data_IF_342147323106
#
_entry.id   IF_342147323106
#
_cell.length_a   1.000
_cell.length_b   1.000
_cell.length_c   1.000
_cell.angle_alpha   90.00
_cell.angle_beta   90.00
_cell.angle_gamma   90.00
#
_symmetry.space_group_name_H-M   'P 1'
#
loop_
_entity.id
_entity.type
_entity.pdbx_description
1 polymer ?
2 polymer ?
3 water ?
#
# COMPACT_ATOMS: atom_id res chain seq x y z
N UNK A 4 -18.76 2.53 12.54
CA UNK A 4 -17.72 3.53 12.41
C UNK A 4 -18.25 4.92 12.78
N UNK A 5 -17.81 5.42 13.94
CA UNK A 5 -18.26 6.73 14.39
C UNK A 5 -17.64 7.84 13.54
N UNK A 6 -16.39 7.68 13.13
CA UNK A 6 -15.74 8.71 12.31
C UNK A 6 -16.46 8.87 10.98
N UNK A 7 -16.93 7.75 10.41
CA UNK A 7 -17.55 7.79 9.09
C UNK A 7 -18.88 8.51 9.12
N UNK A 8 -19.64 8.37 10.21
CA UNK A 8 -20.90 9.09 10.34
C UNK A 8 -20.67 10.59 10.35
N UNK A 9 -19.68 11.05 11.12
CA UNK A 9 -19.39 12.47 11.14
C UNK A 9 -18.90 12.97 9.79
N UNK A 10 -18.12 12.13 9.08
CA UNK A 10 -17.70 12.52 7.73
C UNK A 10 -18.89 12.62 6.78
N UNK A 11 -19.83 11.69 6.88
CA UNK A 11 -21.05 11.76 6.07
C UNK A 11 -21.79 13.07 6.33
N UNK A 12 -22.01 13.40 7.61
CA UNK A 12 -22.70 14.65 7.93
C UNK A 12 -21.94 15.85 7.39
N UNK A 13 -20.61 15.86 7.55
CA UNK A 13 -19.81 16.99 7.10
C UNK A 13 -19.81 17.13 5.58
N UNK A 14 -19.94 16.01 4.85
CA UNK A 14 -20.04 16.09 3.40
C UNK A 14 -21.41 16.58 2.96
N UNK A 15 -22.47 16.04 3.57
CA UNK A 15 -23.81 16.44 3.17
C UNK A 15 -24.10 17.90 3.49
N UNK A 16 -23.63 18.39 4.65
CA UNK A 16 -23.88 19.77 5.01
C UNK A 16 -23.25 20.73 4.01
N UNK A 17 -22.17 20.31 3.33
CA UNK A 17 -21.56 21.11 2.28
C UNK A 17 -22.08 20.77 0.90
N UNK A 18 -23.31 20.28 0.80
CA UNK A 18 -23.96 20.13 -0.49
C UNK A 18 -23.45 18.97 -1.32
N UNK A 19 -23.00 17.90 -0.69
CA UNK A 19 -22.56 16.69 -1.37
C UNK A 19 -23.62 15.62 -1.14
N UNK A 20 -24.30 15.21 -2.20
CA UNK A 20 -25.44 14.34 -2.04
C UNK A 20 -25.03 12.87 -2.18
N UNK A 21 -25.63 11.98 -1.40
CA UNK A 21 -25.33 10.54 -1.57
C UNK A 21 -25.78 10.06 -2.93
N UNK A 22 -25.04 9.12 -3.48
CA UNK A 22 -25.35 8.52 -4.76
C UNK A 22 -25.47 7.01 -4.61
N UNK A 23 -26.37 6.42 -5.40
CA UNK A 23 -26.63 4.99 -5.37
C UNK A 23 -25.96 4.32 -6.57
N UNK A 24 -25.60 3.06 -6.39
CA UNK A 24 -24.95 2.30 -7.45
C UNK A 24 -25.35 0.84 -7.33
N UNK A 25 -25.48 0.17 -8.48
CA UNK A 25 -25.86 -1.23 -8.53
C UNK A 25 -24.66 -2.10 -8.86
N UNK A 26 -24.83 -3.41 -8.69
CA UNK A 26 -23.78 -4.36 -9.02
C UNK A 26 -23.26 -4.11 -10.44
N UNK A 27 -21.99 -4.45 -10.65
CA UNK A 27 -21.30 -4.36 -11.93
C UNK A 27 -21.16 -2.94 -12.43
N UNK A 28 -21.57 -1.94 -11.64
CA UNK A 28 -21.47 -0.54 -12.04
C UNK A 28 -20.17 0.06 -11.52
N UNK A 29 -19.58 0.94 -12.33
CA UNK A 29 -18.30 1.57 -12.01
C UNK A 29 -18.53 2.96 -11.44
N UNK A 30 -17.88 3.26 -10.33
CA UNK A 30 -17.97 4.59 -9.73
C UNK A 30 -17.01 5.55 -10.43
N UNK A 31 -15.84 5.06 -10.83
CA UNK A 31 -14.94 5.79 -11.72
C UNK A 31 -14.10 4.76 -12.46
N UNK A 32 -13.77 5.08 -13.71
CA UNK A 32 -13.09 4.13 -14.58
C UNK A 32 -11.70 4.64 -14.96
N UNK A 33 -11.04 3.85 -15.83
CA UNK A 33 -9.62 4.00 -16.10
C UNK A 33 -9.31 5.33 -16.77
N UNK A 34 -10.05 5.69 -17.82
CA UNK A 34 -9.68 6.78 -18.69
C UNK A 34 -10.29 8.11 -18.28
N UNK A 35 -11.04 8.13 -17.19
CA UNK A 35 -11.66 9.36 -16.71
C UNK A 35 -10.57 10.36 -16.32
N UNK A 36 -10.43 11.48 -17.05
CA UNK A 36 -9.40 12.46 -16.69
C UNK A 36 -9.76 13.27 -15.46
N UNK A 37 -11.02 13.29 -15.06
CA UNK A 37 -11.43 13.97 -13.82
C UNK A 37 -11.05 13.08 -12.64
N UNK A 38 -10.26 13.63 -11.73
CA UNK A 38 -9.87 12.90 -10.53
C UNK A 38 -10.89 13.14 -9.43
N UNK A 39 -11.20 12.09 -8.69
CA UNK A 39 -12.30 12.12 -7.72
C UNK A 39 -11.81 11.78 -6.31
N UNK A 40 -12.78 11.62 -5.42
CA UNK A 40 -12.59 11.13 -4.06
C UNK A 40 -13.92 10.49 -3.69
N UNK A 41 -13.94 9.17 -3.66
CA UNK A 41 -15.15 8.42 -3.37
C UNK A 41 -15.15 8.09 -1.89
N UNK A 42 -16.18 8.55 -1.19
CA UNK A 42 -16.45 8.14 0.18
C UNK A 42 -17.51 7.05 0.09
N UNK A 43 -17.04 5.79 0.05
CA UNK A 43 -17.93 4.63 0.03
C UNK A 43 -18.50 4.47 1.43
N UNK A 44 -19.72 5.00 1.63
CA UNK A 44 -20.36 4.92 2.93
C UNK A 44 -20.91 3.54 3.21
N UNK A 45 -21.46 2.87 2.20
CA UNK A 45 -21.98 1.52 2.37
C UNK A 45 -21.82 0.77 1.06
N UNK A 46 -21.69 -0.54 1.15
CA UNK A 46 -21.51 -1.40 0.01
C UNK A 46 -20.08 -1.90 -0.13
N UNK A 47 -19.92 -2.86 -1.04
CA UNK A 47 -18.64 -3.50 -1.29
C UNK A 47 -18.25 -3.23 -2.74
N UNK A 48 -16.98 -2.93 -2.96
CA UNK A 48 -16.48 -2.63 -4.31
C UNK A 48 -15.10 -3.24 -4.47
N UNK A 49 -14.67 -3.32 -5.73
CA UNK A 49 -13.34 -3.81 -6.08
C UNK A 49 -12.67 -2.86 -7.07
N UNK A 50 -11.40 -2.59 -6.80
CA UNK A 50 -10.56 -1.77 -7.67
C UNK A 50 -9.81 -2.69 -8.62
N UNK A 51 -10.10 -2.56 -9.91
CA UNK A 51 -9.57 -3.40 -10.97
C UNK A 51 -8.80 -2.55 -11.98
N UNK A 52 -8.06 -3.24 -12.84
CA UNK A 52 -7.30 -2.60 -13.92
C UNK A 52 -7.38 -3.48 -15.15
N UNK A 53 -7.65 -2.86 -16.29
CA UNK A 53 -7.72 -3.55 -17.58
C UNK A 53 -6.37 -3.35 -18.27
N UNK A 54 -5.73 -4.46 -18.64
CA UNK A 54 -4.47 -4.40 -19.35
C UNK A 54 -4.70 -4.20 -20.84
N UNK A 55 -3.63 -3.79 -21.54
CA UNK A 55 -3.74 -3.50 -22.96
C UNK A 55 -4.24 -4.70 -23.76
N UNK A 56 -4.05 -5.92 -23.25
CA UNK A 56 -4.56 -7.11 -23.92
C UNK A 56 -5.99 -7.45 -23.50
N UNK A 57 -6.70 -6.50 -22.88
CA UNK A 57 -8.10 -6.69 -22.51
C UNK A 57 -8.33 -7.46 -21.23
N UNK A 58 -7.28 -8.04 -20.65
CA UNK A 58 -7.44 -8.80 -19.42
C UNK A 58 -7.65 -7.87 -18.24
N UNK A 59 -8.60 -8.23 -17.37
CA UNK A 59 -8.96 -7.42 -16.21
C UNK A 59 -8.43 -8.11 -14.97
N UNK A 60 -7.57 -7.42 -14.23
CA UNK A 60 -7.00 -7.91 -12.99
C UNK A 60 -7.66 -7.19 -11.82
N UNK A 61 -8.13 -7.96 -10.84
CA UNK A 61 -8.65 -7.38 -9.60
C UNK A 61 -7.48 -7.07 -8.67
N UNK A 62 -7.38 -5.81 -8.26
CA UNK A 62 -6.25 -5.34 -7.46
C UNK A 62 -6.58 -5.19 -5.99
N UNK A 63 -7.70 -4.57 -5.66
CA UNK A 63 -8.03 -4.31 -4.25
C UNK A 63 -9.53 -4.47 -4.05
N UNK A 64 -9.92 -4.61 -2.79
CA UNK A 64 -11.33 -4.60 -2.42
C UNK A 64 -11.53 -3.58 -1.30
N UNK A 65 -12.71 -2.95 -1.30
CA UNK A 65 -13.04 -1.93 -0.33
C UNK A 65 -14.47 -2.14 0.17
N UNK A 66 -14.68 -1.84 1.45
CA UNK A 66 -15.95 -1.96 2.15
C UNK A 66 -16.29 -0.72 2.94
N UNK A 67 -17.50 -0.26 2.90
CA UNK A 67 -17.86 0.96 3.60
C UNK A 67 -17.87 0.77 5.03
N UNK A 68 -17.60 1.84 5.79
CA UNK A 68 -17.20 3.14 5.26
C UNK A 68 -15.70 3.16 4.92
N UNK A 69 -15.34 3.72 3.77
CA UNK A 69 -13.94 3.89 3.42
C UNK A 69 -13.80 4.98 2.39
N UNK A 70 -12.55 5.41 2.17
CA UNK A 70 -12.23 6.50 1.25
C UNK A 70 -11.26 5.98 0.19
N UNK A 71 -11.58 6.23 -1.08
CA UNK A 71 -10.77 5.82 -2.21
C UNK A 71 -10.57 7.04 -3.11
N UNK A 72 -9.32 7.39 -3.41
CA UNK A 72 -9.04 8.59 -4.18
C UNK A 72 -8.35 8.25 -5.50
N UNK A 73 -8.71 8.99 -6.54
CA UNK A 73 -8.26 8.74 -7.90
C UNK A 73 -7.18 9.71 -8.36
N UNK A 74 -6.81 10.68 -7.53
CA UNK A 74 -5.74 11.60 -7.87
C UNK A 74 -5.08 12.10 -6.61
N UNK A 75 -4.00 12.85 -6.81
CA UNK A 75 -3.33 13.53 -5.71
C UNK A 75 -4.14 14.77 -5.31
N UNK A 76 -4.11 15.08 -4.00
CA UNK A 76 -5.04 16.05 -3.46
C UNK A 76 -4.67 17.47 -3.90
N UNK A 77 -3.38 17.77 -3.98
CA UNK A 77 -2.95 19.13 -4.30
C UNK A 77 -2.81 19.35 -5.81
N UNK A 78 -1.96 18.56 -6.47
CA UNK A 78 -1.72 18.73 -7.90
C UNK A 78 -2.86 18.21 -8.77
N UNK A 79 -3.78 17.42 -8.21
CA UNK A 79 -4.96 16.92 -8.91
C UNK A 79 -4.60 16.03 -10.10
N UNK A 80 -3.35 15.59 -10.18
CA UNK A 80 -2.94 14.59 -11.15
C UNK A 80 -3.50 13.22 -10.77
N UNK A 81 -3.50 12.31 -11.72
CA UNK A 81 -3.89 10.94 -11.43
C UNK A 81 -2.82 10.27 -10.59
N UNK A 82 -3.26 9.49 -9.59
CA UNK A 82 -2.36 8.61 -8.86
C UNK A 82 -2.20 7.26 -9.56
N UNK A 83 -3.18 6.85 -10.35
CA UNK A 83 -3.12 5.60 -11.06
C UNK A 83 -4.43 5.56 -11.83
N UNK A 84 -4.38 5.03 -13.05
CA UNK A 84 -5.58 4.79 -13.85
C UNK A 84 -6.20 3.46 -13.45
N UNK A 85 -7.26 3.50 -12.66
CA UNK A 85 -7.93 2.30 -12.16
C UNK A 85 -9.43 2.44 -12.33
N UNK A 86 -10.13 1.32 -12.15
CA UNK A 86 -11.59 1.28 -12.17
C UNK A 86 -12.09 0.81 -10.81
N UNK A 87 -13.20 1.39 -10.36
CA UNK A 87 -13.83 1.02 -9.09
C UNK A 87 -15.22 0.48 -9.39
N UNK A 88 -15.34 -0.85 -9.46
CA UNK A 88 -16.58 -1.53 -9.76
C UNK A 88 -17.27 -1.94 -8.46
N UNK A 89 -18.59 -2.09 -8.52
CA UNK A 89 -19.38 -2.49 -7.36
C UNK A 89 -19.61 -3.99 -7.41
N UNK A 90 -19.30 -4.68 -6.31
CA UNK A 90 -19.51 -6.12 -6.22
C UNK A 90 -20.70 -6.48 -5.35
N UNK A 91 -21.16 -5.59 -4.48
CA UNK A 91 -22.38 -5.84 -3.71
C UNK A 91 -23.59 -5.51 -4.56
N UNK A 92 -24.70 -6.20 -4.27
CA UNK A 92 -25.93 -6.00 -5.05
C UNK A 92 -26.30 -4.52 -5.13
N UNK A 93 -26.00 -3.75 -4.09
CA UNK A 93 -26.25 -2.32 -4.09
C UNK A 93 -25.20 -1.65 -3.20
N UNK A 94 -24.92 -0.38 -3.49
CA UNK A 94 -23.92 0.37 -2.73
C UNK A 94 -24.30 1.84 -2.74
N UNK A 95 -23.86 2.55 -1.69
CA UNK A 95 -24.05 3.98 -1.56
C UNK A 95 -22.69 4.64 -1.41
N UNK A 96 -22.50 5.76 -2.10
CA UNK A 96 -21.21 6.43 -2.04
C UNK A 96 -21.37 7.90 -2.40
N UNK A 97 -20.46 8.71 -1.86
CA UNK A 97 -20.38 10.13 -2.16
C UNK A 97 -19.20 10.36 -3.09
N UNK A 98 -19.44 11.06 -4.19
CA UNK A 98 -18.41 11.34 -5.18
C UNK A 98 -18.05 12.81 -5.07
N UNK A 99 -16.80 13.09 -4.73
CA UNK A 99 -16.32 14.46 -4.55
C UNK A 99 -15.24 14.73 -5.60
N UNK A 100 -15.28 15.92 -6.20
CA UNK A 100 -14.21 16.30 -7.11
C UNK A 100 -12.95 16.63 -6.32
N UNK A 101 -11.80 16.28 -6.89
CA UNK A 101 -10.55 16.33 -6.14
C UNK A 101 -10.29 17.74 -5.59
N UNK A 102 -10.57 18.76 -6.40
CA UNK A 102 -10.43 20.12 -5.92
C UNK A 102 -11.39 20.41 -4.77
N UNK A 103 -12.62 19.91 -4.88
CA UNK A 103 -13.59 20.10 -3.81
C UNK A 103 -13.13 19.45 -2.53
N UNK A 104 -12.51 18.26 -2.62
CA UNK A 104 -11.97 17.62 -1.43
C UNK A 104 -10.83 18.43 -0.85
N UNK A 105 -9.95 18.95 -1.70
CA UNK A 105 -8.89 19.83 -1.20
C UNK A 105 -9.49 20.94 -0.36
N UNK A 106 -10.47 21.66 -0.93
CA UNK A 106 -11.10 22.76 -0.20
C UNK A 106 -11.68 22.28 1.13
N UNK A 107 -12.54 21.27 1.07
CA UNK A 107 -13.26 20.84 2.27
C UNK A 107 -12.29 20.43 3.37
N UNK A 108 -11.25 19.66 3.04
CA UNK A 108 -10.31 19.24 4.07
C UNK A 108 -9.48 20.41 4.58
N UNK A 109 -9.17 21.39 3.73
CA UNK A 109 -8.50 22.59 4.23
C UNK A 109 -9.41 23.39 5.14
N UNK A 110 -10.73 23.16 5.09
CA UNK A 110 -11.68 23.83 5.96
C UNK A 110 -11.94 23.07 7.26
N UNK A 111 -11.19 21.99 7.53
CA UNK A 111 -11.46 21.15 8.70
C UNK A 111 -10.38 20.10 8.90
N UNK A 112 -9.66 20.16 10.03
CA UNK A 112 -8.51 19.29 10.25
C UNK A 112 -8.90 17.88 10.70
N UNK A 113 -10.06 17.73 11.35
CA UNK A 113 -10.45 16.41 11.84
C UNK A 113 -10.68 15.43 10.70
N UNK A 114 -11.49 15.82 9.71
CA UNK A 114 -11.74 14.93 8.58
C UNK A 114 -10.52 14.79 7.70
N UNK A 115 -9.65 15.80 7.68
CA UNK A 115 -8.34 15.64 7.06
C UNK A 115 -7.59 14.46 7.67
N UNK A 116 -7.48 14.46 9.01
CA UNK A 116 -6.86 13.33 9.69
C UNK A 116 -7.59 12.02 9.38
N UNK A 117 -8.91 12.08 9.21
CA UNK A 117 -9.65 10.86 8.92
C UNK A 117 -9.21 10.24 7.59
N UNK A 118 -9.22 11.03 6.52
CA UNK A 118 -8.80 10.50 5.22
C UNK A 118 -7.33 10.09 5.26
N UNK A 119 -6.51 10.87 5.96
CA UNK A 119 -5.10 10.54 6.08
C UNK A 119 -4.91 9.19 6.77
N UNK A 120 -5.73 8.91 7.78
CA UNK A 120 -5.61 7.65 8.51
C UNK A 120 -6.15 6.49 7.68
N UNK A 121 -7.14 6.75 6.81
CA UNK A 121 -7.54 5.68 5.90
C UNK A 121 -6.39 5.32 4.96
N UNK A 122 -5.67 6.33 4.44
CA UNK A 122 -4.48 6.03 3.63
C UNK A 122 -3.46 5.23 4.44
N UNK A 123 -3.23 5.61 5.70
CA UNK A 123 -2.29 4.86 6.52
C UNK A 123 -2.75 3.42 6.72
N UNK A 124 -4.05 3.21 6.90
CA UNK A 124 -4.56 1.86 7.02
C UNK A 124 -4.25 1.06 5.77
N UNK A 125 -4.41 1.68 4.60
CA UNK A 125 -4.03 1.00 3.36
C UNK A 125 -2.55 0.60 3.37
N UNK A 126 -1.68 1.53 3.76
CA UNK A 126 -0.25 1.22 3.71
C UNK A 126 0.10 0.08 4.64
N UNK A 127 -0.38 0.14 5.89
CA UNK A 127 -0.07 -0.93 6.84
C UNK A 127 -0.71 -2.25 6.41
N UNK A 128 -1.86 -2.21 5.75
CA UNK A 128 -2.47 -3.42 5.22
C UNK A 128 -1.58 -4.06 4.16
N UNK A 129 -1.14 -3.26 3.20
CA UNK A 129 -0.24 -3.77 2.16
C UNK A 129 1.00 -4.37 2.79
N UNK A 130 1.58 -3.68 3.77
CA UNK A 130 2.77 -4.22 4.43
C UNK A 130 2.47 -5.56 5.09
N UNK A 131 1.32 -5.67 5.75
CA UNK A 131 0.99 -6.91 6.45
C UNK A 131 0.75 -8.05 5.48
N UNK A 132 0.01 -7.78 4.41
CA UNK A 132 -0.22 -8.81 3.40
C UNK A 132 1.09 -9.26 2.79
N UNK A 133 1.99 -8.32 2.54
CA UNK A 133 3.27 -8.67 1.99
C UNK A 133 4.05 -9.53 2.96
N UNK A 134 4.02 -9.21 4.22
CA UNK A 134 4.71 -10.02 5.22
C UNK A 134 4.18 -11.44 5.20
N UNK A 135 2.86 -11.60 5.30
CA UNK A 135 2.27 -12.93 5.32
C UNK A 135 2.62 -13.70 4.05
N UNK A 136 2.64 -13.01 2.90
CA UNK A 136 2.99 -13.66 1.65
C UNK A 136 4.44 -14.10 1.65
N UNK A 137 5.37 -13.15 1.85
CA UNK A 137 6.79 -13.48 1.85
C UNK A 137 7.12 -14.58 2.84
N UNK A 138 6.35 -14.71 3.93
CA UNK A 138 6.59 -15.79 4.87
C UNK A 138 5.95 -17.10 4.45
N UNK A 139 4.62 -17.16 4.49
CA UNK A 139 3.90 -18.40 4.18
C UNK A 139 3.43 -18.44 2.72
N UNK A 140 4.30 -18.11 1.77
CA UNK A 140 3.97 -18.35 0.37
C UNK A 140 2.64 -17.72 0.00
N UNK A 141 2.00 -18.32 -1.01
CA UNK A 141 0.68 -17.89 -1.44
C UNK A 141 -0.42 -18.32 -0.48
N UNK A 142 -0.12 -19.21 0.47
CA UNK A 142 -1.11 -19.61 1.46
C UNK A 142 -1.38 -18.49 2.45
N UNK A 143 -0.37 -17.70 2.78
CA UNK A 143 -0.56 -16.62 3.74
C UNK A 143 -1.52 -15.57 3.23
N UNK A 144 -1.49 -15.29 1.92
CA UNK A 144 -2.39 -14.30 1.35
C UNK A 144 -3.85 -14.75 1.46
N UNK A 145 -4.14 -15.98 1.04
CA UNK A 145 -5.52 -16.45 1.11
C UNK A 145 -5.93 -16.64 2.57
N UNK A 146 -4.99 -16.99 3.45
CA UNK A 146 -5.29 -17.10 4.86
C UNK A 146 -5.70 -15.75 5.43
N UNK A 147 -4.94 -14.70 5.08
CA UNK A 147 -5.33 -13.36 5.53
C UNK A 147 -6.66 -12.94 4.95
N UNK A 148 -6.90 -13.29 3.68
CA UNK A 148 -8.21 -13.02 3.08
C UNK A 148 -9.32 -13.62 3.93
N UNK A 149 -9.29 -14.95 4.15
CA UNK A 149 -10.32 -15.62 4.94
C UNK A 149 -10.38 -15.05 6.35
N UNK A 150 -9.24 -14.66 6.91
CA UNK A 150 -9.20 -14.13 8.26
C UNK A 150 -9.99 -12.83 8.37
N UNK A 151 -9.66 -11.86 7.51
CA UNK A 151 -10.39 -10.59 7.56
C UNK A 151 -11.85 -10.80 7.20
N UNK A 152 -12.12 -11.74 6.29
CA UNK A 152 -13.51 -12.06 5.98
C UNK A 152 -14.26 -12.49 7.24
N UNK A 153 -13.73 -13.48 7.98
CA UNK A 153 -14.37 -13.96 9.20
C UNK A 153 -14.50 -12.83 10.21
N UNK A 154 -13.50 -11.96 10.32
CA UNK A 154 -13.57 -10.89 11.30
C UNK A 154 -14.67 -9.88 10.95
N UNK A 155 -14.85 -9.59 9.67
CA UNK A 155 -15.81 -8.53 9.30
C UNK A 155 -17.23 -9.07 9.30
N UNK A 156 -17.44 -10.31 8.87
CA UNK A 156 -18.78 -10.88 8.80
C UNK A 156 -18.97 -12.09 9.71
N UNK A 157 -18.04 -12.34 10.63
CA UNK A 157 -18.16 -13.48 11.51
C UNK A 157 -19.34 -13.32 12.47
N UNK A 158 -20.06 -14.42 12.67
CA UNK A 158 -21.15 -14.48 13.62
C UNK A 158 -20.97 -15.75 14.45
N UNK A 159 -20.97 -15.63 15.76
CA UNK A 159 -20.75 -16.79 16.62
C UNK A 159 -21.85 -17.84 16.49
N UNK A 160 -21.48 -19.12 16.41
CA UNK A 160 -22.44 -20.22 16.34
C UNK A 160 -21.85 -21.41 17.09
N UNK A 161 -22.70 -22.35 17.54
CA UNK A 161 -22.07 -23.48 18.23
C UNK A 161 -21.12 -24.28 17.34
N UNK A 162 -21.48 -24.50 16.07
CA UNK A 162 -20.58 -25.28 15.19
C UNK A 162 -19.27 -24.53 15.04
N UNK A 163 -19.37 -23.22 14.81
CA UNK A 163 -18.21 -22.37 14.66
C UNK A 163 -18.62 -21.03 14.11
N UNK A 164 -17.66 -20.11 14.01
CA UNK A 164 -17.95 -18.78 13.48
C UNK A 164 -18.44 -18.93 12.04
N UNK A 165 -19.28 -18.00 11.61
CA UNK A 165 -19.83 -18.07 10.26
C UNK A 165 -19.90 -16.69 9.63
N UNK A 166 -19.68 -16.64 8.33
CA UNK A 166 -19.82 -15.43 7.54
C UNK A 166 -21.22 -15.43 6.92
N UNK A 167 -22.02 -14.43 7.26
CA UNK A 167 -23.35 -14.27 6.65
C UNK A 167 -23.18 -13.38 5.42
N UNK A 168 -23.12 -14.01 4.25
CA UNK A 168 -23.02 -13.30 2.99
C UNK A 168 -23.57 -14.19 1.89
N UNK A 169 -24.20 -13.56 0.90
CA UNK A 169 -24.70 -14.30 -0.25
C UNK A 169 -23.58 -15.10 -0.90
N UNK A 170 -23.97 -16.19 -1.57
CA UNK A 170 -22.98 -17.05 -2.23
C UNK A 170 -22.16 -16.27 -3.24
N UNK A 171 -22.74 -15.24 -3.84
CA UNK A 171 -22.03 -14.46 -4.86
C UNK A 171 -20.77 -13.83 -4.28
N UNK A 172 -20.93 -13.00 -3.23
CA UNK A 172 -19.78 -12.37 -2.61
C UNK A 172 -18.80 -13.40 -2.07
N UNK A 173 -19.27 -14.60 -1.76
CA UNK A 173 -18.37 -15.65 -1.29
C UNK A 173 -17.47 -16.14 -2.40
N UNK A 174 -18.05 -16.50 -3.55
CA UNK A 174 -17.24 -16.98 -4.67
C UNK A 174 -16.25 -15.91 -5.13
N UNK A 175 -16.73 -14.70 -5.37
CA UNK A 175 -15.87 -13.59 -5.76
C UNK A 175 -14.79 -13.34 -4.72
N UNK A 186 -6.81 -22.11 -10.61
CA UNK A 186 -6.64 -23.56 -10.68
C UNK A 186 -5.83 -24.08 -9.49
N UNK A 187 -4.57 -23.64 -9.40
CA UNK A 187 -3.73 -24.06 -8.28
C UNK A 187 -4.29 -23.52 -6.96
N UNK A 188 -4.74 -22.27 -6.96
CA UNK A 188 -5.34 -21.69 -5.76
C UNK A 188 -6.58 -22.49 -5.35
N UNK A 189 -7.36 -22.94 -6.34
CA UNK A 189 -8.53 -23.76 -6.02
C UNK A 189 -8.10 -25.10 -5.42
N UNK A 190 -7.00 -25.67 -5.90
CA UNK A 190 -6.50 -26.90 -5.30
C UNK A 190 -6.01 -26.67 -3.88
N UNK A 191 -5.46 -25.49 -3.59
CA UNK A 191 -5.10 -25.18 -2.21
C UNK A 191 -6.35 -25.06 -1.35
N UNK A 192 -7.41 -24.46 -1.89
CA UNK A 192 -8.69 -24.46 -1.18
C UNK A 192 -9.13 -25.88 -0.89
N UNK A 193 -8.94 -26.79 -1.85
CA UNK A 193 -9.28 -28.19 -1.63
C UNK A 193 -8.46 -28.76 -0.48
N UNK A 194 -7.16 -28.48 -0.44
CA UNK A 194 -6.32 -28.95 0.65
C UNK A 194 -6.86 -28.47 1.99
N UNK A 195 -7.17 -27.17 2.09
CA UNK A 195 -7.65 -26.62 3.34
C UNK A 195 -9.00 -27.23 3.73
N UNK A 196 -9.90 -27.40 2.77
CA UNK A 196 -11.21 -27.97 3.05
C UNK A 196 -11.08 -29.42 3.53
N UNK A 197 -10.13 -30.17 2.96
CA UNK A 197 -9.90 -31.54 3.41
C UNK A 197 -9.33 -31.54 4.83
N UNK A 198 -8.33 -30.69 5.09
CA UNK A 198 -7.85 -30.52 6.46
C UNK A 198 -8.92 -29.93 7.36
N UNK A 199 -10.03 -29.45 6.79
CA UNK A 199 -11.15 -28.93 7.56
C UNK A 199 -10.76 -27.74 8.41
N UNK A 200 -10.17 -26.73 7.76
CA UNK A 200 -10.00 -25.44 8.41
C UNK A 200 -11.35 -24.72 8.48
N UNK A 201 -12.17 -24.90 7.45
CA UNK A 201 -13.56 -24.44 7.45
C UNK A 201 -14.37 -25.45 6.65
N UNK A 202 -15.67 -25.49 6.90
CA UNK A 202 -16.54 -26.46 6.22
C UNK A 202 -17.77 -25.75 5.66
N UNK A 203 -18.32 -26.31 4.60
CA UNK A 203 -19.48 -25.73 3.92
C UNK A 203 -20.72 -26.52 4.31
N UNK A 204 -21.72 -25.83 4.86
CA UNK A 204 -22.96 -26.46 5.26
C UNK A 204 -24.11 -25.47 5.09
N UNK A 205 -25.31 -26.01 4.87
CA UNK A 205 -26.53 -25.21 4.75
C UNK A 205 -26.35 -24.09 3.73
N UNK A 206 -25.69 -24.41 2.62
CA UNK A 206 -25.47 -23.46 1.53
C UNK A 206 -24.74 -22.21 2.04
N UNK A 207 -23.77 -22.42 2.93
CA UNK A 207 -23.01 -21.31 3.49
C UNK A 207 -21.67 -21.82 3.98
N UNK A 208 -20.73 -20.89 4.10
CA UNK A 208 -19.40 -21.18 4.61
C UNK A 208 -19.38 -21.02 6.13
N UNK A 209 -18.79 -21.99 6.83
CA UNK A 209 -18.77 -22.02 8.28
C UNK A 209 -17.33 -22.19 8.76
N UNK A 210 -16.92 -21.31 9.68
CA UNK A 210 -15.59 -21.42 10.27
C UNK A 210 -15.55 -22.62 11.20
N UNK A 211 -14.33 -23.14 11.40
CA UNK A 211 -14.13 -24.28 12.29
C UNK A 211 -13.05 -23.95 13.32
N UNK A 212 -11.87 -23.52 12.85
CA UNK A 212 -10.77 -23.15 13.73
C UNK A 212 -10.07 -21.93 13.13
N UNK A 213 -10.41 -20.75 13.65
CA UNK A 213 -9.76 -19.51 13.22
C UNK A 213 -8.27 -19.51 13.51
N UNK A 214 -7.77 -20.47 14.29
CA UNK A 214 -6.38 -20.45 14.69
C UNK A 214 -5.45 -20.67 13.51
N UNK A 215 -5.84 -21.56 12.58
CA UNK A 215 -5.00 -21.85 11.42
C UNK A 215 -4.70 -20.56 10.65
N UNK A 216 -5.73 -19.74 10.41
CA UNK A 216 -5.56 -18.53 9.63
C UNK A 216 -4.68 -17.53 10.36
N UNK A 217 -4.96 -17.29 11.65
CA UNK A 217 -4.11 -16.40 12.42
C UNK A 217 -2.66 -16.85 12.37
N UNK A 218 -2.43 -18.16 12.43
CA UNK A 218 -1.06 -18.67 12.42
C UNK A 218 -0.39 -18.41 11.07
N UNK A 219 -1.05 -18.78 9.98
CA UNK A 219 -0.44 -18.64 8.66
C UNK A 219 -0.66 -17.26 8.04
N UNK A 220 -1.42 -16.39 8.70
CA UNK A 220 -1.58 -15.01 8.27
C UNK A 220 -1.37 -14.09 9.47
N UNK A 221 -0.17 -14.13 10.07
CA UNK A 221 0.03 -13.45 11.35
C UNK A 221 0.03 -11.93 11.27
N UNK A 222 0.83 -11.38 10.34
CA UNK A 222 0.98 -9.94 10.26
C UNK A 222 -0.35 -9.27 9.94
N UNK A 223 -1.19 -9.90 9.14
CA UNK A 223 -2.52 -9.34 8.89
C UNK A 223 -3.40 -9.40 10.13
N UNK A 224 -3.25 -10.44 10.96
CA UNK A 224 -3.96 -10.47 12.23
C UNK A 224 -3.54 -9.31 13.11
N UNK A 225 -2.24 -9.03 13.18
CA UNK A 225 -1.75 -7.86 13.91
C UNK A 225 -2.34 -6.58 13.34
N UNK A 226 -2.31 -6.45 12.01
CA UNK A 226 -2.84 -5.25 11.36
C UNK A 226 -4.30 -5.04 11.72
N UNK A 227 -5.09 -6.12 11.72
CA UNK A 227 -6.51 -5.98 12.02
C UNK A 227 -6.76 -5.75 13.50
N UNK A 228 -5.89 -6.27 14.36
CA UNK A 228 -6.01 -6.02 15.79
C UNK A 228 -5.79 -4.55 16.10
N UNK A 229 -4.75 -3.95 15.51
CA UNK A 229 -4.41 -2.57 15.84
C UNK A 229 -5.09 -1.53 14.95
N UNK A 230 -5.74 -1.95 13.86
CA UNK A 230 -6.46 -1.03 13.00
C UNK A 230 -7.98 -1.15 13.13
N UNK A 231 -8.48 -2.30 13.55
CA UNK A 231 -9.91 -2.50 13.82
C UNK A 231 -10.05 -3.27 15.12
N UNK A 232 -9.60 -2.69 16.24
CA UNK A 232 -9.59 -3.45 17.50
C UNK A 232 -10.98 -3.84 17.98
N UNK A 233 -11.97 -2.98 17.79
CA UNK A 233 -13.33 -3.31 18.22
C UNK A 233 -13.83 -4.58 17.53
N UNK A 234 -13.80 -4.59 16.20
CA UNK A 234 -14.25 -5.76 15.45
C UNK A 234 -13.38 -6.98 15.76
N UNK A 235 -12.06 -6.76 15.94
CA UNK A 235 -11.17 -7.87 16.23
C UNK A 235 -11.48 -8.52 17.57
N UNK A 236 -11.92 -7.72 18.55
CA UNK A 236 -12.10 -8.25 19.89
C UNK A 236 -13.22 -9.26 20.00
N UNK A 237 -14.36 -8.98 19.35
CA UNK A 237 -15.53 -9.82 19.55
C UNK A 237 -15.28 -11.27 19.14
N UNK A 238 -14.46 -11.48 18.12
CA UNK A 238 -14.11 -12.82 17.68
C UNK A 238 -12.95 -13.43 18.45
N UNK A 239 -12.42 -12.71 19.44
CA UNK A 239 -11.32 -13.21 20.26
C UNK A 239 -11.64 -13.04 21.74
N UNK B 4 14.51 16.72 -3.65
CA UNK B 4 13.36 17.40 -4.23
C UNK B 4 13.22 18.79 -3.61
N UNK B 5 12.40 19.64 -4.25
CA UNK B 5 12.22 21.00 -3.76
C UNK B 5 11.23 21.05 -2.61
N UNK B 6 10.04 20.47 -2.80
CA UNK B 6 9.06 20.44 -1.72
C UNK B 6 9.63 19.78 -0.48
N UNK B 7 10.44 18.74 -0.66
CA UNK B 7 11.08 18.07 0.47
C UNK B 7 12.03 19.00 1.20
N UNK B 8 12.81 19.79 0.45
CA UNK B 8 13.73 20.74 1.09
C UNK B 8 12.95 21.81 1.85
N UNK B 9 11.82 22.25 1.30
CA UNK B 9 11.00 23.24 1.99
C UNK B 9 10.46 22.66 3.30
N UNK B 10 9.99 21.41 3.27
CA UNK B 10 9.51 20.77 4.49
C UNK B 10 10.66 20.61 5.49
N UNK B 11 11.86 20.32 4.99
CA UNK B 11 13.03 20.23 5.86
C UNK B 11 13.28 21.55 6.59
N UNK B 12 13.30 22.66 5.84
CA UNK B 12 13.51 23.95 6.47
C UNK B 12 12.37 24.29 7.44
N UNK B 13 11.14 23.88 7.13
CA UNK B 13 10.03 24.09 8.06
C UNK B 13 10.27 23.36 9.38
N UNK B 14 10.60 22.07 9.30
CA UNK B 14 10.87 21.30 10.50
C UNK B 14 12.00 21.93 11.31
N UNK B 15 13.07 22.35 10.63
CA UNK B 15 14.16 23.02 11.34
C UNK B 15 13.70 24.34 11.96
N UNK B 16 12.76 25.02 11.30
CA UNK B 16 12.22 26.26 11.85
C UNK B 16 11.42 26.02 13.11
N UNK B 17 10.82 24.83 13.25
CA UNK B 17 10.11 24.47 14.48
C UNK B 17 10.97 23.59 15.39
N UNK B 18 12.28 23.85 15.45
CA UNK B 18 13.14 23.24 16.43
C UNK B 18 13.49 21.78 16.21
N UNK B 19 13.03 21.18 15.11
CA UNK B 19 13.32 19.77 14.83
C UNK B 19 14.76 19.68 14.35
N UNK B 20 15.63 19.09 15.18
CA UNK B 20 17.03 19.01 14.79
C UNK B 20 17.29 17.74 13.99
N UNK B 21 18.03 17.84 12.88
CA UNK B 21 18.39 16.62 12.14
C UNK B 21 19.34 15.75 12.94
N UNK B 22 19.07 14.46 12.96
CA UNK B 22 19.90 13.50 13.67
C UNK B 22 20.53 12.54 12.68
N UNK B 23 21.80 12.19 12.95
CA UNK B 23 22.55 11.27 12.11
C UNK B 23 22.38 9.84 12.61
N UNK B 24 22.65 8.90 11.71
CA UNK B 24 22.52 7.48 12.01
C UNK B 24 23.58 6.70 11.26
N UNK B 25 24.26 5.81 11.96
CA UNK B 25 25.22 4.91 11.33
C UNK B 25 24.51 3.64 10.90
N UNK B 26 25.08 2.96 9.90
CA UNK B 26 24.47 1.75 9.36
C UNK B 26 24.11 0.79 10.48
N UNK B 27 22.98 0.11 10.32
CA UNK B 27 22.42 -0.90 11.21
C UNK B 27 21.70 -0.27 12.41
N UNK B 28 21.91 1.02 12.69
CA UNK B 28 21.21 1.64 13.81
C UNK B 28 19.71 1.60 13.58
N UNK B 29 18.96 1.38 14.65
CA UNK B 29 17.50 1.36 14.60
C UNK B 29 16.97 2.76 14.89
N UNK B 30 16.40 3.42 13.88
CA UNK B 30 15.75 4.70 14.11
C UNK B 30 14.61 4.54 15.11
N UNK B 31 13.86 3.44 15.00
CA UNK B 31 12.89 3.08 16.03
C UNK B 31 12.60 1.60 15.89
N UNK B 32 12.35 0.95 17.02
CA UNK B 32 12.12 -0.48 17.09
C UNK B 32 10.65 -0.77 17.34
N UNK B 33 10.28 -2.04 17.14
CA UNK B 33 8.89 -2.46 17.26
C UNK B 33 8.36 -2.32 18.67
N UNK B 34 9.23 -2.26 19.68
CA UNK B 34 8.78 -2.22 21.07
C UNK B 34 8.59 -0.81 21.58
N UNK B 35 9.18 0.18 20.95
CA UNK B 35 8.98 1.57 21.34
C UNK B 35 7.49 1.90 21.29
N UNK B 36 6.87 2.24 22.42
CA UNK B 36 5.43 2.58 22.38
C UNK B 36 5.15 3.96 21.81
N UNK B 37 6.17 4.79 21.59
CA UNK B 37 5.96 6.12 21.05
C UNK B 37 5.76 6.05 19.53
N UNK B 38 4.72 6.70 19.06
CA UNK B 38 4.40 6.75 17.63
C UNK B 38 5.13 7.94 17.01
N UNK B 39 5.98 7.66 16.03
CA UNK B 39 6.83 8.67 15.41
C UNK B 39 6.36 8.97 14.00
N UNK B 40 7.04 9.94 13.37
CA UNK B 40 6.82 10.32 11.97
C UNK B 40 8.20 10.70 11.42
N UNK B 41 8.95 9.69 11.02
CA UNK B 41 10.34 9.88 10.60
C UNK B 41 10.34 10.45 9.18
N UNK B 42 10.95 11.62 9.02
CA UNK B 42 11.12 12.24 7.70
C UNK B 42 12.57 12.01 7.27
N UNK B 43 12.82 10.81 6.75
CA UNK B 43 14.13 10.49 6.20
C UNK B 43 14.49 11.53 5.14
N UNK B 44 15.64 12.17 5.30
CA UNK B 44 16.13 13.18 4.37
C UNK B 44 17.28 12.68 3.50
N UNK B 45 18.25 11.99 4.08
CA UNK B 45 19.41 11.52 3.32
C UNK B 45 19.76 10.11 3.76
N UNK B 46 20.04 9.25 2.80
CA UNK B 46 20.39 7.87 3.04
C UNK B 46 19.33 6.92 2.55
N UNK B 47 19.40 5.69 3.07
CA UNK B 47 18.44 4.64 2.72
C UNK B 47 18.14 3.84 3.98
N UNK B 48 16.89 3.42 4.13
CA UNK B 48 16.44 2.66 5.28
C UNK B 48 15.56 1.51 4.82
N UNK B 49 15.31 0.57 5.72
CA UNK B 49 14.45 -0.57 5.46
C UNK B 49 13.45 -0.71 6.60
N UNK B 50 12.19 -0.92 6.25
CA UNK B 50 11.16 -1.26 7.21
C UNK B 50 11.07 -2.78 7.29
N UNK B 51 11.24 -3.31 8.50
CA UNK B 51 11.31 -4.73 8.74
C UNK B 51 10.31 -5.11 9.84
N UNK B 52 10.00 -6.40 9.87
CA UNK B 52 9.25 -7.02 10.95
C UNK B 52 10.03 -8.24 11.41
N UNK B 53 9.61 -8.84 12.52
CA UNK B 53 10.27 -10.02 13.05
C UNK B 53 9.21 -10.99 13.52
N UNK B 54 9.18 -12.18 12.93
CA UNK B 54 8.17 -13.19 13.24
C UNK B 54 8.53 -13.86 14.57
N UNK B 55 7.78 -14.90 14.92
CA UNK B 55 8.02 -15.60 16.19
C UNK B 55 9.41 -16.24 16.21
N UNK B 56 9.74 -17.01 15.17
CA UNK B 56 11.02 -17.69 15.13
C UNK B 56 12.21 -16.73 15.26
N UNK B 57 11.98 -15.43 15.16
CA UNK B 57 13.05 -14.46 15.23
C UNK B 57 13.62 -14.04 13.89
N UNK B 58 13.12 -14.58 12.79
CA UNK B 58 13.64 -14.23 11.48
C UNK B 58 13.27 -12.80 11.13
N UNK B 59 14.21 -12.11 10.47
CA UNK B 59 14.01 -10.72 10.07
C UNK B 59 13.36 -10.72 8.69
N UNK B 60 12.19 -10.12 8.59
CA UNK B 60 11.42 -10.07 7.35
C UNK B 60 11.50 -8.65 6.80
N UNK B 61 12.31 -8.45 5.76
CA UNK B 61 12.46 -7.14 5.14
C UNK B 61 11.20 -6.80 4.36
N UNK B 62 10.44 -5.81 4.85
CA UNK B 62 9.13 -5.49 4.30
C UNK B 62 9.20 -4.47 3.18
N UNK B 63 9.94 -3.38 3.38
CA UNK B 63 10.06 -2.39 2.32
C UNK B 63 11.37 -1.62 2.50
N UNK B 64 11.73 -0.88 1.46
CA UNK B 64 12.92 -0.02 1.47
C UNK B 64 12.52 1.39 1.08
N UNK B 65 13.16 2.38 1.71
CA UNK B 65 12.86 3.78 1.48
C UNK B 65 14.15 4.55 1.30
N UNK B 66 14.15 5.51 0.38
CA UNK B 66 15.29 6.36 0.11
C UNK B 66 14.83 7.81 0.23
N UNK B 67 15.48 8.58 1.10
CA UNK B 67 15.06 9.95 1.32
C UNK B 67 15.16 10.79 0.06
N UNK B 68 14.33 11.82 -0.02
CA UNK B 68 13.42 12.23 1.03
C UNK B 68 12.11 11.43 1.00
N UNK B 69 11.66 10.97 2.17
CA UNK B 69 10.41 10.24 2.28
C UNK B 69 9.93 10.31 3.72
N UNK B 70 8.70 9.89 3.95
CA UNK B 70 8.05 9.96 5.25
C UNK B 70 7.61 8.57 5.68
N UNK B 71 7.89 8.21 6.93
CA UNK B 71 7.47 6.95 7.52
C UNK B 71 6.83 7.25 8.88
N UNK B 72 5.81 6.47 9.23
CA UNK B 72 5.02 6.75 10.42
C UNK B 72 4.71 5.46 11.17
N UNK B 73 4.85 5.51 12.50
CA UNK B 73 4.62 4.36 13.35
C UNK B 73 3.26 4.39 14.04
N UNK B 74 2.45 5.41 13.80
CA UNK B 74 1.12 5.49 14.39
C UNK B 74 0.16 6.22 13.47
N UNK B 75 -1.11 5.88 13.61
CA UNK B 75 -2.16 6.60 12.90
C UNK B 75 -2.26 8.03 13.42
N UNK B 76 -2.51 8.97 12.51
CA UNK B 76 -2.51 10.38 12.92
C UNK B 76 -3.80 10.73 13.65
N UNK B 77 -4.92 10.12 13.27
CA UNK B 77 -6.19 10.44 13.93
C UNK B 77 -6.19 9.96 15.38
N UNK B 78 -5.93 8.66 15.59
CA UNK B 78 -6.00 8.06 16.91
C UNK B 78 -4.64 7.93 17.61
N UNK B 79 -3.55 8.27 16.91
CA UNK B 79 -2.22 8.22 17.49
C UNK B 79 -1.79 6.81 17.91
N UNK B 80 -2.63 5.81 17.64
CA UNK B 80 -2.28 4.44 17.94
C UNK B 80 -1.32 3.89 16.88
N UNK B 81 -0.57 2.86 17.28
CA UNK B 81 0.47 2.35 16.40
C UNK B 81 -0.13 1.69 15.17
N UNK B 82 0.61 1.78 14.06
CA UNK B 82 0.21 1.15 12.81
C UNK B 82 0.75 -0.27 12.66
N UNK B 83 1.67 -0.69 13.53
CA UNK B 83 2.24 -2.00 13.44
C UNK B 83 3.52 -2.10 14.27
N UNK B 84 3.97 -3.34 14.45
CA UNK B 84 5.22 -3.62 15.15
C UNK B 84 6.33 -3.70 14.11
N UNK B 85 6.86 -2.54 13.76
CA UNK B 85 7.85 -2.41 12.71
C UNK B 85 9.17 -1.93 13.29
N UNK B 86 10.23 -2.10 12.51
CA UNK B 86 11.56 -1.59 12.85
C UNK B 86 12.11 -0.88 11.63
N UNK B 87 12.62 0.32 11.82
CA UNK B 87 13.19 1.11 10.74
C UNK B 87 14.70 1.07 10.88
N UNK B 88 15.33 0.14 10.16
CA UNK B 88 16.77 -0.09 10.25
C UNK B 88 17.45 0.67 9.12
N UNK B 89 18.42 1.52 9.48
CA UNK B 89 19.20 2.22 8.48
C UNK B 89 20.17 1.25 7.82
N UNK B 90 20.44 1.46 6.53
CA UNK B 90 21.35 0.62 5.78
C UNK B 90 22.44 1.41 5.06
N UNK B 91 22.41 2.74 5.11
CA UNK B 91 23.49 3.55 4.59
C UNK B 91 24.54 3.78 5.67
N UNK B 92 25.80 3.94 5.24
CA UNK B 92 26.87 4.11 6.21
C UNK B 92 26.60 5.30 7.13
N UNK B 93 25.97 6.35 6.61
CA UNK B 93 25.59 7.50 7.42
C UNK B 93 24.37 8.16 6.79
N UNK B 94 23.27 8.18 7.53
CA UNK B 94 22.02 8.77 7.09
C UNK B 94 21.66 9.94 7.99
N UNK B 95 20.80 10.82 7.46
CA UNK B 95 20.33 12.00 8.17
C UNK B 95 18.81 12.00 8.12
N UNK B 96 18.17 12.07 9.29
CA UNK B 96 16.72 12.01 9.36
C UNK B 96 16.21 13.03 10.37
N UNK B 97 14.89 13.26 10.32
CA UNK B 97 14.20 14.15 11.24
C UNK B 97 13.13 13.34 11.96
N UNK B 98 13.34 13.08 13.24
CA UNK B 98 12.39 12.31 14.05
C UNK B 98 11.49 13.27 14.82
N UNK B 99 10.18 13.04 14.74
CA UNK B 99 9.20 13.87 15.41
C UNK B 99 8.13 12.97 16.01
N UNK B 100 7.60 13.35 17.17
CA UNK B 100 6.50 12.61 17.75
C UNK B 100 5.22 12.91 16.98
N UNK B 101 4.20 12.10 17.24
CA UNK B 101 2.99 12.14 16.40
C UNK B 101 2.24 13.46 16.58
N UNK B 102 2.11 13.92 17.83
CA UNK B 102 1.31 15.12 18.10
C UNK B 102 1.99 16.38 17.63
N UNK B 103 3.32 16.47 17.81
CA UNK B 103 4.06 17.61 17.27
C UNK B 103 3.83 17.74 15.79
N UNK B 104 4.00 16.64 15.04
CA UNK B 104 3.62 16.62 13.64
C UNK B 104 2.22 17.17 13.46
N UNK B 105 1.23 16.48 14.03
CA UNK B 105 -0.17 16.83 13.76
C UNK B 105 -0.40 18.33 13.91
N UNK B 106 0.17 18.95 14.94
CA UNK B 106 -0.06 20.40 15.09
C UNK B 106 0.68 21.18 14.02
N UNK B 107 1.91 20.76 13.67
CA UNK B 107 2.65 21.42 12.61
C UNK B 107 1.85 21.43 11.31
N UNK B 108 1.29 20.28 10.94
CA UNK B 108 0.46 20.19 9.74
C UNK B 108 -0.88 20.88 9.92
N UNK B 109 -1.36 21.02 11.16
CA UNK B 109 -2.60 21.74 11.37
C UNK B 109 -2.45 23.23 11.10
N UNK B 110 -1.29 23.80 11.40
CA UNK B 110 -1.10 25.21 11.10
C UNK B 110 -0.65 25.48 9.67
N UNK B 111 0.06 24.54 9.04
CA UNK B 111 0.56 24.70 7.68
C UNK B 111 0.05 23.53 6.84
N UNK B 112 -0.97 23.78 6.01
CA UNK B 112 -1.62 22.70 5.27
C UNK B 112 -0.89 22.30 4.01
N UNK B 113 0.02 23.13 3.48
CA UNK B 113 0.76 22.74 2.29
C UNK B 113 1.60 21.50 2.56
N UNK B 114 2.30 21.47 3.70
CA UNK B 114 3.07 20.28 4.06
C UNK B 114 2.17 19.11 4.42
N UNK B 115 0.98 19.39 4.96
CA UNK B 115 -0.02 18.35 5.14
C UNK B 115 -0.31 17.68 3.80
N UNK B 116 -0.56 18.48 2.76
CA UNK B 116 -0.75 17.93 1.42
C UNK B 116 0.48 17.16 0.96
N UNK B 117 1.66 17.68 1.25
CA UNK B 117 2.90 16.98 0.86
C UNK B 117 2.89 15.53 1.38
N UNK B 118 2.68 15.37 2.70
CA UNK B 118 2.76 14.02 3.27
C UNK B 118 1.56 13.18 2.84
N UNK B 119 0.38 13.81 2.70
CA UNK B 119 -0.79 13.12 2.16
C UNK B 119 -0.47 12.51 0.81
N UNK B 120 0.12 13.29 -0.09
CA UNK B 120 0.46 12.81 -1.42
C UNK B 120 1.57 11.77 -1.35
N UNK B 121 2.48 11.88 -0.38
CA UNK B 121 3.46 10.81 -0.17
C UNK B 121 2.77 9.48 0.06
N UNK B 122 1.80 9.46 0.98
CA UNK B 122 1.12 8.20 1.29
C UNK B 122 0.33 7.71 0.08
N UNK B 123 -0.27 8.64 -0.68
CA UNK B 123 -0.94 8.23 -1.91
C UNK B 123 0.02 7.56 -2.88
N UNK B 124 1.22 8.13 -3.03
CA UNK B 124 2.25 7.49 -3.84
C UNK B 124 2.51 6.08 -3.35
N UNK B 125 2.64 5.90 -2.04
CA UNK B 125 2.96 4.58 -1.51
C UNK B 125 1.86 3.57 -1.84
N UNK B 126 0.59 3.96 -1.66
CA UNK B 126 -0.49 3.01 -1.90
C UNK B 126 -0.58 2.67 -3.39
N UNK B 127 -0.52 3.69 -4.26
CA UNK B 127 -0.59 3.40 -5.69
C UNK B 127 0.63 2.61 -6.15
N UNK B 128 1.76 2.78 -5.47
CA UNK B 128 2.96 2.01 -5.79
C UNK B 128 2.76 0.53 -5.48
N UNK B 129 2.27 0.22 -4.27
CA UNK B 129 1.93 -1.16 -3.96
C UNK B 129 0.94 -1.72 -4.97
N UNK B 130 -0.02 -0.89 -5.40
CA UNK B 130 -1.02 -1.36 -6.36
C UNK B 130 -0.38 -1.70 -7.71
N UNK B 131 0.46 -0.81 -8.22
CA UNK B 131 1.13 -1.06 -9.50
C UNK B 131 2.02 -2.30 -9.42
N UNK B 132 2.75 -2.44 -8.33
CA UNK B 132 3.54 -3.67 -8.18
C UNK B 132 2.60 -4.87 -8.25
N UNK B 133 1.61 -4.94 -7.39
CA UNK B 133 0.76 -6.13 -7.39
C UNK B 133 0.13 -6.38 -8.76
N UNK B 134 -0.15 -5.31 -9.52
CA UNK B 134 -0.71 -5.51 -10.85
C UNK B 134 0.31 -6.16 -11.79
N UNK B 135 1.52 -5.60 -11.83
CA UNK B 135 2.56 -6.21 -12.65
C UNK B 135 2.77 -7.66 -12.25
N UNK B 136 2.77 -7.94 -10.94
CA UNK B 136 2.91 -9.33 -10.49
C UNK B 136 1.77 -10.18 -11.04
N UNK B 137 0.53 -9.74 -10.83
CA UNK B 137 -0.62 -10.53 -11.24
C UNK B 137 -0.60 -10.82 -12.73
N UNK B 138 -0.15 -9.87 -13.54
CA UNK B 138 -0.25 -10.01 -14.99
C UNK B 138 0.97 -10.64 -15.64
N UNK B 139 2.14 -10.59 -14.99
CA UNK B 139 3.35 -11.15 -15.60
C UNK B 139 4.24 -11.86 -14.58
N UNK B 140 3.67 -12.48 -13.55
CA UNK B 140 4.46 -13.23 -12.59
C UNK B 140 5.72 -12.56 -12.06
N UNK B 141 6.64 -13.42 -11.58
CA UNK B 141 7.91 -12.94 -11.06
C UNK B 141 8.72 -12.21 -12.13
N UNK B 142 8.49 -12.50 -13.41
CA UNK B 142 9.14 -11.75 -14.46
C UNK B 142 8.81 -10.26 -14.34
N UNK B 143 7.52 -9.94 -14.24
CA UNK B 143 7.11 -8.56 -14.08
C UNK B 143 7.53 -7.98 -12.75
N UNK B 144 7.50 -8.79 -11.70
CA UNK B 144 8.00 -8.31 -10.41
C UNK B 144 9.45 -7.84 -10.53
N UNK B 145 10.32 -8.69 -11.09
CA UNK B 145 11.73 -8.36 -11.23
C UNK B 145 11.91 -7.18 -12.18
N UNK B 146 11.15 -7.17 -13.28
CA UNK B 146 11.27 -6.09 -14.25
C UNK B 146 10.94 -4.74 -13.61
N UNK B 147 9.84 -4.67 -12.86
CA UNK B 147 9.52 -3.43 -12.16
C UNK B 147 10.55 -3.10 -11.10
N UNK B 148 11.05 -4.12 -10.39
CA UNK B 148 12.07 -3.92 -9.38
C UNK B 148 13.26 -3.16 -9.94
N UNK B 149 13.87 -3.68 -11.00
CA UNK B 149 15.03 -2.98 -11.54
C UNK B 149 14.65 -1.80 -12.41
N UNK B 150 13.39 -1.70 -12.85
CA UNK B 150 12.93 -0.52 -13.57
C UNK B 150 12.95 0.71 -12.67
N UNK B 151 12.37 0.61 -11.48
CA UNK B 151 12.37 1.75 -10.58
C UNK B 151 13.80 2.16 -10.24
N UNK B 152 14.69 1.18 -10.07
CA UNK B 152 16.06 1.49 -9.69
C UNK B 152 16.85 2.10 -10.84
N UNK B 153 16.55 1.73 -12.08
CA UNK B 153 17.19 2.42 -13.20
C UNK B 153 16.59 3.80 -13.44
N UNK B 154 15.32 4.00 -13.08
CA UNK B 154 14.73 5.33 -13.18
C UNK B 154 15.35 6.28 -12.17
N UNK B 155 15.51 5.84 -10.92
CA UNK B 155 16.03 6.73 -9.89
C UNK B 155 17.56 6.82 -9.93
N UNK B 156 18.24 5.85 -10.52
CA UNK B 156 19.69 5.83 -10.59
C UNK B 156 20.16 5.61 -12.03
N UNK B 157 19.49 6.26 -12.99
CA UNK B 157 19.82 6.11 -14.39
C UNK B 157 20.75 7.21 -14.85
N UNK B 158 21.85 6.81 -15.47
CA UNK B 158 22.82 7.74 -16.06
C UNK B 158 23.08 7.31 -17.49
N UNK B 159 22.60 8.08 -18.46
CA UNK B 159 22.73 7.74 -19.87
C UNK B 159 24.20 7.83 -20.27
N UNK B 160 24.85 6.68 -20.38
CA UNK B 160 26.25 6.57 -20.77
C UNK B 160 26.38 5.97 -22.16
N UNK B 161 27.54 6.07 -22.79
CA UNK B 161 27.73 5.42 -24.10
C UNK B 161 27.47 3.93 -24.08
N UNK B 162 27.76 3.27 -22.96
CA UNK B 162 27.50 1.84 -22.82
C UNK B 162 26.04 1.53 -22.50
N UNK B 163 25.15 2.52 -22.62
CA UNK B 163 23.74 2.30 -22.34
C UNK B 163 23.23 3.23 -21.26
N UNK B 164 22.70 2.66 -20.18
CA UNK B 164 22.19 3.42 -19.05
C UNK B 164 22.80 2.81 -17.80
N UNK B 165 23.84 3.43 -17.27
CA UNK B 165 24.50 2.93 -16.07
C UNK B 165 23.61 3.15 -14.85
N UNK B 166 23.74 2.25 -13.88
CA UNK B 166 22.97 2.28 -12.64
C UNK B 166 23.85 2.93 -11.59
N UNK B 167 23.63 4.22 -11.36
CA UNK B 167 24.44 5.01 -10.42
C UNK B 167 24.16 4.83 -8.93
N UNK B 168 24.51 3.65 -8.42
CA UNK B 168 24.24 3.33 -7.03
C UNK B 168 25.32 2.37 -6.54
N UNK B 169 25.58 2.42 -5.23
CA UNK B 169 26.63 1.62 -4.64
C UNK B 169 26.37 0.13 -4.90
N UNK B 170 27.37 -0.53 -5.49
CA UNK B 170 27.23 -1.94 -5.83
C UNK B 170 26.87 -2.77 -4.60
N UNK B 171 27.44 -2.42 -3.44
CA UNK B 171 27.16 -3.19 -2.22
C UNK B 171 25.68 -3.19 -1.91
N UNK B 172 25.04 -2.02 -1.98
CA UNK B 172 23.59 -1.97 -1.77
C UNK B 172 22.84 -2.65 -2.92
N UNK B 173 23.40 -2.61 -4.13
CA UNK B 173 22.76 -3.31 -5.24
C UNK B 173 22.61 -4.79 -4.93
N UNK B 174 23.67 -5.41 -4.42
CA UNK B 174 23.58 -6.80 -3.99
C UNK B 174 22.44 -6.99 -2.99
N UNK B 175 22.18 -5.97 -2.17
CA UNK B 175 21.12 -6.05 -1.17
C UNK B 175 19.75 -5.90 -1.80
N UNK B 185 15.51 -18.73 -4.74
CA UNK B 185 16.08 -17.72 -5.61
C UNK B 185 16.39 -18.28 -6.99
N UNK B 186 15.94 -19.52 -7.23
CA UNK B 186 16.20 -20.15 -8.52
C UNK B 186 15.42 -19.47 -9.64
N UNK B 187 14.17 -19.11 -9.37
CA UNK B 187 13.35 -18.46 -10.39
C UNK B 187 13.92 -17.11 -10.79
N UNK B 188 14.25 -16.28 -9.79
CA UNK B 188 14.83 -14.97 -10.09
C UNK B 188 16.16 -15.15 -10.80
N UNK B 189 16.91 -16.19 -10.43
CA UNK B 189 18.20 -16.44 -11.08
C UNK B 189 18.00 -16.73 -12.56
N UNK B 190 17.09 -17.63 -12.89
CA UNK B 190 16.81 -17.93 -14.29
C UNK B 190 16.31 -16.70 -15.04
N UNK B 191 15.46 -15.90 -14.40
CA UNK B 191 14.92 -14.72 -15.05
C UNK B 191 16.04 -13.73 -15.38
N UNK B 192 16.85 -13.39 -14.39
CA UNK B 192 17.96 -12.48 -14.65
C UNK B 192 18.99 -13.11 -15.58
N UNK B 193 19.05 -14.44 -15.64
CA UNK B 193 19.91 -15.10 -16.61
C UNK B 193 19.46 -14.78 -18.03
N UNK B 194 18.16 -14.94 -18.31
CA UNK B 194 17.68 -14.60 -19.64
C UNK B 194 17.77 -13.09 -19.89
N UNK B 195 17.68 -12.27 -18.84
CA UNK B 195 17.88 -10.84 -19.03
C UNK B 195 19.31 -10.55 -19.48
N UNK B 196 20.29 -11.14 -18.80
CA UNK B 196 21.69 -10.93 -19.17
C UNK B 196 21.95 -11.46 -20.58
N UNK B 197 21.40 -12.63 -20.92
CA UNK B 197 21.63 -13.21 -22.24
C UNK B 197 21.03 -12.35 -23.33
N UNK B 198 19.78 -11.93 -23.15
CA UNK B 198 19.05 -11.21 -24.19
C UNK B 198 19.57 -9.79 -24.41
N UNK B 199 20.56 -9.34 -23.64
CA UNK B 199 21.26 -8.07 -23.75
C UNK B 199 20.55 -6.94 -23.02
N UNK B 200 19.30 -7.14 -22.57
CA UNK B 200 18.57 -6.04 -21.94
C UNK B 200 19.35 -5.46 -20.77
N UNK B 201 20.19 -6.28 -20.13
CA UNK B 201 21.11 -5.81 -19.09
C UNK B 201 22.48 -6.43 -19.35
N UNK B 202 23.51 -5.77 -18.81
CA UNK B 202 24.88 -6.24 -18.94
C UNK B 202 25.62 -5.93 -17.65
N UNK B 203 26.55 -6.82 -17.28
CA UNK B 203 27.32 -6.70 -16.04
C UNK B 203 28.70 -6.10 -16.27
N UNK B 204 28.84 -5.23 -17.28
CA UNK B 204 30.13 -4.62 -17.58
C UNK B 204 30.65 -3.82 -16.38
N UNK B 205 31.97 -3.88 -16.16
CA UNK B 205 32.63 -3.14 -15.10
C UNK B 205 32.11 -3.52 -13.71
N UNK B 206 31.43 -4.65 -13.60
CA UNK B 206 30.83 -5.13 -12.36
C UNK B 206 29.72 -4.22 -11.84
N UNK B 207 29.37 -3.18 -12.59
CA UNK B 207 28.26 -2.29 -12.27
C UNK B 207 27.09 -2.63 -13.17
N UNK B 208 25.91 -2.79 -12.59
CA UNK B 208 24.74 -3.19 -13.37
C UNK B 208 24.43 -2.14 -14.43
N UNK B 209 24.42 -2.57 -15.70
CA UNK B 209 24.07 -1.72 -16.82
C UNK B 209 22.74 -2.16 -17.40
N UNK B 210 22.04 -1.23 -18.05
CA UNK B 210 20.77 -1.50 -18.71
C UNK B 210 20.76 -0.78 -20.05
N UNK B 211 20.48 -1.54 -21.12
CA UNK B 211 20.50 -1.00 -22.47
C UNK B 211 19.15 -1.06 -23.19
N UNK B 212 18.22 -1.91 -22.74
CA UNK B 212 16.89 -2.03 -23.34
C UNK B 212 15.86 -1.67 -22.27
N UNK B 213 15.55 -0.38 -22.17
CA UNK B 213 14.57 0.07 -21.20
C UNK B 213 13.15 -0.28 -21.62
N UNK B 214 12.90 -0.35 -22.93
CA UNK B 214 11.57 -0.71 -23.41
C UNK B 214 11.17 -2.11 -22.96
N UNK B 215 12.13 -3.03 -22.86
CA UNK B 215 11.82 -4.37 -22.37
C UNK B 215 11.32 -4.33 -20.94
N UNK B 216 11.94 -3.50 -20.10
CA UNK B 216 11.48 -3.35 -18.72
C UNK B 216 10.11 -2.69 -18.68
N UNK B 217 9.89 -1.69 -19.53
CA UNK B 217 8.59 -1.03 -19.57
C UNK B 217 7.47 -2.00 -19.94
N UNK B 218 7.74 -2.91 -20.88
CA UNK B 218 6.67 -3.78 -21.39
C UNK B 218 6.11 -4.67 -20.28
N UNK B 219 6.97 -5.35 -19.54
CA UNK B 219 6.53 -6.37 -18.58
C UNK B 219 6.31 -5.82 -17.18
N UNK B 220 6.59 -4.55 -16.93
CA UNK B 220 6.26 -3.88 -15.67
C UNK B 220 5.48 -2.60 -15.98
N UNK B 221 4.38 -2.73 -16.73
CA UNK B 221 3.70 -1.51 -17.21
C UNK B 221 3.19 -0.63 -16.09
N UNK B 222 2.47 -1.20 -15.11
CA UNK B 222 1.81 -0.37 -14.11
C UNK B 222 2.83 0.38 -13.25
N UNK B 223 3.97 -0.24 -12.96
CA UNK B 223 5.01 0.48 -12.23
C UNK B 223 5.57 1.64 -13.06
N UNK B 224 5.73 1.43 -14.37
CA UNK B 224 6.18 2.51 -15.24
C UNK B 224 5.18 3.66 -15.23
N UNK B 225 3.89 3.33 -15.31
CA UNK B 225 2.85 4.35 -15.28
C UNK B 225 2.82 5.06 -13.93
N UNK B 226 3.02 4.32 -12.84
CA UNK B 226 3.10 4.94 -11.52
C UNK B 226 4.27 5.89 -11.44
N UNK B 227 5.43 5.49 -11.98
CA UNK B 227 6.58 6.38 -11.96
C UNK B 227 6.32 7.62 -12.80
N UNK B 228 5.60 7.47 -13.90
CA UNK B 228 5.26 8.63 -14.73
C UNK B 228 4.32 9.57 -13.97
N UNK B 229 3.35 9.03 -13.24
CA UNK B 229 2.34 9.85 -12.60
C UNK B 229 2.87 10.52 -11.34
N UNK B 230 3.57 9.75 -10.49
CA UNK B 230 4.06 10.29 -9.23
C UNK B 230 5.39 11.03 -9.39
N UNK B 231 6.23 10.60 -10.34
CA UNK B 231 7.54 11.19 -10.57
C UNK B 231 7.69 11.49 -12.05
N UNK B 232 6.92 12.46 -12.56
CA UNK B 232 6.95 12.70 -14.02
C UNK B 232 8.30 13.22 -14.51
N UNK B 233 8.97 14.05 -13.72
CA UNK B 233 10.25 14.61 -14.15
C UNK B 233 11.32 13.52 -14.31
N UNK B 234 11.57 12.77 -13.24
CA UNK B 234 12.56 11.71 -13.28
C UNK B 234 12.21 10.66 -14.33
N UNK B 235 10.92 10.44 -14.58
CA UNK B 235 10.51 9.49 -15.60
C UNK B 235 10.81 10.02 -17.00
N UNK B 236 10.57 11.31 -17.22
CA UNK B 236 10.80 11.89 -18.53
C UNK B 236 12.28 12.01 -18.87
N UNK B 237 13.13 12.19 -17.85
CA UNK B 237 14.55 12.35 -18.12
C UNK B 237 15.18 11.11 -18.74
N UNK B 238 14.45 9.99 -18.82
CA UNK B 238 14.96 8.74 -19.38
C UNK B 238 14.01 8.19 -20.43
N UNK B 239 13.38 9.08 -21.19
CA UNK B 239 12.46 8.67 -22.25
C UNK B 239 12.46 9.67 -23.41
N UNK C 1 -16.02 -2.71 7.07
CA UNK C 1 -15.38 -1.47 7.50
C UNK C 1 -13.86 -1.59 7.42
N UNK C 2 -13.31 -1.11 6.30
CA UNK C 2 -11.88 -1.19 6.05
C UNK C 2 -11.59 -1.81 4.70
N UNK C 3 -10.43 -2.42 4.56
CA UNK C 3 -10.05 -3.11 3.33
C UNK C 3 -10.48 -4.56 3.39
N UNK C 4 -10.56 -5.18 2.22
CA UNK C 4 -10.93 -6.59 2.11
C UNK C 4 -9.87 -7.35 1.30
N UNK D 1 10.44 -6.00 -0.77
CA UNK D 1 10.38 -6.12 -2.24
C UNK D 1 10.07 -4.77 -2.87
N UNK D 2 11.09 -3.94 -3.07
CA UNK D 2 10.84 -2.70 -3.76
C UNK D 2 11.36 -1.55 -2.96
N UNK D 3 12.15 -0.71 -3.60
CA UNK D 3 12.70 0.51 -3.00
C UNK D 3 11.84 1.67 -3.48
N UNK D 4 10.93 2.12 -2.61
CA UNK D 4 10.02 3.22 -2.93
C UNK D 4 10.72 4.56 -2.79
#
# INVERSE_FOLDING_TARGET
GAMNAQAEEFKKYLETNGIKPKQFHKKELIFNQWDPQEYCIFLYDGITKLTSISENGTIMNLQYYKGAFVIMSGFIDTETSVGYYNLEVISEQATAYVIKINELKELLSKNLTHFFYVFQTLQKQVSYSLAKFNDFSINGKLGSICGQLLILTYVYGKETPDGIKITLDNLTMQELGYSSGIAHSSAVSRIISKLKQEKVIVYKNSCFYVQNLDYLKRYAPKLDEWFYLACPATWGKLN
GAMNAQAEEFKKYLETNGIKPKQFHKKELIFNQWDPQEYCIFLYDGITKLTSISENGTIMNLQYYKGAFVIMSGFIDTETSVGYYNLEVISEQATAYVIKINELKELLSKNLTHFFYVFQTLQKQVSYSLAKFNDFSINGKLGSICGQLLILTYVYGKETPDGIKITLDNLTMQELGYSSGIAHSSAVSRIISKLKQEKVIVYKNSCFYVQNLDYLKRYAPKLDEWFYLACPATWGKLN
RGLL
RGLL
#
